data_IF_575727945705
#
_entry.id   IF_575727945705
#
_cell.length_a   1.000
_cell.length_b   1.000
_cell.length_c   1.000
_cell.angle_alpha   90.00
_cell.angle_beta   90.00
_cell.angle_gamma   90.00
#
_symmetry.space_group_name_H-M   'P 1'
#
loop_
_entity.id
_entity.type
_entity.pdbx_description
1 polymer ?
#
# COMPACT_ATOMS: atom_id res chain seq x y z
N UNK A 1 -42.92 35.70 -31.24
CA UNK A 1 -42.97 35.07 -30.72
C UNK A 1 -42.01 33.74 -30.59
N UNK A 2 -41.43 33.53 -29.43
CA UNK A 2 -40.53 32.24 -29.59
C UNK A 2 -41.42 30.93 -29.31
N UNK A 3 -40.90 30.23 -30.10
CA UNK A 3 -42.28 29.20 -30.80
C UNK A 3 -41.45 27.96 -29.47
N UNK A 4 -42.30 27.85 -28.52
CA UNK A 4 -42.09 26.66 -27.35
C UNK A 4 -41.78 25.31 -28.52
N UNK A 5 -40.06 25.02 -27.95
CA UNK A 5 -40.10 23.69 -28.48
C UNK A 5 -40.79 22.26 -27.31
N UNK A 6 -41.74 21.61 -27.79
CA UNK A 6 -42.40 20.61 -27.27
C UNK A 6 -41.58 19.65 -26.75
N UNK A 7 -41.28 19.65 -25.50
CA UNK A 7 -40.61 18.31 -24.66
C UNK A 7 -40.62 16.77 -25.61
N UNK A 8 -39.81 16.48 -26.47
CA UNK A 8 -39.73 15.56 -27.67
C UNK A 8 -39.50 14.17 -26.56
N UNK A 9 -38.79 14.77 -24.77
CA UNK A 9 -38.68 13.65 -24.28
C UNK A 9 -39.80 13.07 -23.06
N UNK A 10 -39.86 11.49 -23.20
CA UNK A 10 -41.09 11.90 -22.14
C UNK A 10 -40.70 12.30 -21.10
N UNK A 11 -42.16 12.51 -20.19
CA UNK A 11 -41.68 13.36 -18.83
C UNK A 11 -42.00 11.99 -17.71
N UNK A 12 -40.65 12.00 -16.92
CA UNK A 12 -39.86 11.39 -16.04
C UNK A 12 -38.93 10.80 -16.56
N UNK A 13 -38.24 11.06 -17.88
CA UNK A 13 -36.46 10.89 -18.00
C UNK A 13 -36.05 11.26 -17.33
N UNK A 14 -34.66 10.51 -17.01
CA UNK A 14 -33.42 10.49 -16.10
C UNK A 14 -32.53 11.66 -16.48
N UNK A 15 -32.19 13.14 -16.28
CA UNK A 15 -30.78 13.25 -16.93
C UNK A 15 -29.58 12.48 -16.95
N UNK A 16 -29.11 12.16 -17.77
CA UNK A 16 -27.57 11.54 -17.52
C UNK A 16 -26.70 12.97 -17.64
N UNK A 17 -26.31 13.83 -18.31
CA UNK A 17 -25.84 15.22 -18.56
C UNK A 17 -27.00 16.15 -19.11
N UNK A 18 -26.53 17.25 -19.09
CA UNK A 18 -26.70 18.46 -20.27
C UNK A 18 -27.57 18.47 -21.58
N UNK A 19 -26.87 16.92 -22.26
CA UNK A 19 -27.11 16.73 -23.45
C UNK A 19 -27.65 15.09 -23.17
N UNK A 20 -27.62 14.27 -22.49
CA UNK A 20 -28.20 12.62 -22.21
C UNK A 20 -28.78 12.65 -21.58
N UNK A 21 -30.07 11.93 -22.03
CA UNK A 21 -30.84 11.47 -20.81
C UNK A 21 -31.16 9.85 -20.92
N UNK A 22 -31.94 9.38 -20.06
CA UNK A 22 -32.35 8.03 -20.22
C UNK A 22 -34.19 8.00 -19.75
N UNK A 23 -34.76 7.39 -20.55
CA UNK A 23 -35.98 7.27 -20.20
C UNK A 23 -36.64 5.49 -19.89
N UNK A 24 -36.98 4.90 -18.69
CA UNK A 24 -37.30 4.14 -18.54
C UNK A 24 -38.60 3.11 -17.97
N UNK A 25 -39.33 2.77 -18.70
CA UNK A 25 -40.84 2.36 -19.10
C UNK A 25 -41.12 0.79 -18.68
N UNK A 26 -40.14 0.40 -17.46
CA UNK A 26 -40.18 -0.39 -16.73
C UNK A 26 -40.33 -2.20 -17.52
N UNK A 27 -39.75 -1.84 -18.61
CA UNK A 27 -39.64 -3.39 -19.63
C UNK A 27 -38.36 -2.74 -20.24
N UNK A 28 -38.47 -1.49 -20.65
CA UNK A 28 -37.31 -0.85 -21.75
C UNK A 28 -36.66 0.57 -21.44
N UNK A 29 -35.36 0.60 -21.38
CA UNK A 29 -34.40 1.60 -21.22
C UNK A 29 -33.74 2.32 -22.66
N UNK A 30 -34.73 4.17 -22.69
CA UNK A 30 -34.39 4.20 -24.14
C UNK A 30 -33.59 5.50 -23.84
N UNK A 31 -32.45 5.53 -24.43
CA UNK A 31 -31.87 6.81 -24.69
C UNK A 31 -31.93 7.42 -25.51
N UNK A 32 -31.80 9.07 -24.64
CA UNK A 32 -31.83 10.58 -25.68
C UNK A 32 -30.58 11.25 -25.87
N UNK A 33 -30.65 11.51 -27.16
CA UNK A 33 -29.15 12.64 -27.31
C UNK A 33 -29.74 13.70 -28.17
N UNK A 34 -30.25 14.62 -26.85
CA UNK A 34 -30.91 16.11 -26.45
C UNK A 34 -32.68 15.59 -26.82
N UNK A 35 -33.03 15.46 -28.57
CA UNK A 35 -34.92 15.44 -28.36
C UNK A 35 -34.42 13.88 -29.48
N UNK A 36 -33.67 12.87 -29.64
CA UNK A 36 -33.67 11.95 -30.64
C UNK A 36 -33.26 11.05 -30.05
N UNK A 37 -34.08 9.64 -29.74
CA UNK A 37 -33.75 8.19 -29.29
C UNK A 37 -32.81 7.54 -30.15
N UNK A 38 -31.77 7.14 -29.54
CA UNK A 38 -30.56 6.75 -29.97
C UNK A 38 -30.10 5.42 -29.80
N UNK A 39 -30.71 4.86 -29.00
CA UNK A 39 -30.44 3.67 -28.50
C UNK A 39 -31.88 2.86 -27.35
N UNK A 40 -32.26 1.76 -27.45
CA UNK A 40 -33.27 1.34 -27.00
C UNK A 40 -32.29 -0.19 -26.48
N UNK A 41 -32.44 -1.20 -25.04
CA UNK A 41 -32.46 -2.21 -24.84
C UNK A 41 -33.47 -2.44 -23.81
N UNK A 42 -33.48 -3.57 -23.36
CA UNK A 42 -34.51 -4.77 -22.41
C UNK A 42 -33.77 -4.06 -20.87
N UNK A 43 -34.65 -3.86 -20.16
CA UNK A 43 -33.99 -3.84 -18.73
C UNK A 43 -33.09 -4.98 -18.43
N UNK A 44 -33.43 -6.07 -18.19
CA UNK A 44 -32.47 -6.92 -17.98
C UNK A 44 -31.38 -7.51 -19.00
N UNK A 45 -31.14 -6.63 -19.78
CA UNK A 45 -30.27 -6.77 -21.16
C UNK A 45 -28.84 -5.92 -20.71
N UNK A 46 -27.75 -6.47 -19.23
CA UNK A 46 -26.86 -5.98 -19.23
C UNK A 46 -25.43 -5.92 -19.85
N UNK A 47 -25.88 -6.70 -21.22
CA UNK A 47 -24.56 -6.58 -22.09
C UNK A 47 -24.88 -5.38 -23.09
N UNK A 48 -26.09 -5.29 -23.29
CA UNK A 48 -26.52 -3.95 -24.02
C UNK A 48 -25.96 -2.63 -23.62
N UNK A 49 -26.64 -2.55 -22.04
CA UNK A 49 -26.46 -1.55 -21.46
C UNK A 49 -24.75 -1.27 -21.41
N UNK A 50 -24.30 -2.01 -21.02
CA UNK A 50 -22.49 -2.06 -21.20
C UNK A 50 -22.18 -1.45 -21.76
N UNK A 51 -22.67 -1.99 -23.45
CA UNK A 51 -22.09 -1.35 -24.39
C UNK A 51 -22.70 -0.23 -25.21
N UNK A 52 -23.93 0.51 -24.75
CA UNK A 52 -24.81 1.29 -24.95
C UNK A 52 -23.53 2.57 -24.30
N UNK A 53 -23.61 2.36 -22.87
CA UNK A 53 -23.05 3.26 -21.60
C UNK A 53 -21.31 3.34 -22.45
N UNK A 54 -20.68 2.03 -22.76
CA UNK A 54 -19.72 2.24 -22.91
C UNK A 54 -19.48 3.13 -24.73
N UNK A 55 -20.45 3.65 -25.51
CA UNK A 55 -20.21 4.22 -26.49
C UNK A 55 -20.36 5.41 -26.60
N UNK A 56 -21.34 5.74 -25.22
CA UNK A 56 -21.74 7.14 -25.38
C UNK A 56 -20.64 7.56 -24.50
N UNK A 57 -19.82 7.24 -23.54
CA UNK A 57 -18.41 7.50 -23.13
C UNK A 57 -17.43 7.65 -24.12
N UNK A 58 -16.90 6.86 -25.19
CA UNK A 58 -16.34 6.66 -25.95
C UNK A 58 -16.30 7.86 -27.30
N UNK A 59 -17.72 8.26 -27.70
CA UNK A 59 -18.36 8.86 -28.49
C UNK A 59 -18.21 10.73 -28.24
N UNK A 60 -17.72 10.61 -26.65
CA UNK A 60 -18.01 11.71 -25.77
C UNK A 60 -19.13 12.70 -25.24
N UNK A 61 -20.42 11.81 -25.96
CA UNK A 61 -21.67 12.00 -25.31
C UNK A 61 -22.25 12.39 -23.62
N UNK A 62 -21.22 11.30 -23.38
CA UNK A 62 -21.11 11.86 -21.88
C UNK A 62 -19.74 11.17 -20.91
N UNK A 63 -19.61 12.24 -19.92
CA UNK A 63 -18.22 11.23 -18.86
C UNK A 63 -18.40 10.51 -18.06
N UNK A 64 -17.30 9.85 -17.83
CA UNK A 64 -17.26 8.44 -17.36
C UNK A 64 -17.95 8.37 -15.66
N UNK A 65 -18.27 9.67 -15.19
CA UNK A 65 -18.54 10.01 -13.73
C UNK A 65 -20.04 10.47 -14.10
N UNK A 66 -20.52 10.92 -15.21
CA UNK A 66 -22.21 11.00 -15.17
C UNK A 66 -22.98 9.60 -15.70
N UNK A 67 -22.24 8.92 -16.12
CA UNK A 67 -22.68 7.23 -16.16
C UNK A 67 -22.11 6.58 -14.55
N UNK A 68 -21.85 6.98 -13.91
CA UNK A 68 -21.43 6.29 -12.59
C UNK A 68 -22.41 7.10 -11.59
N UNK A 69 -23.08 8.29 -11.35
CA UNK A 69 -23.30 8.96 -10.60
C UNK A 69 -25.51 8.54 -11.01
N UNK A 70 -25.60 8.37 -12.20
CA UNK A 70 -27.02 8.07 -12.79
C UNK A 70 -27.60 6.42 -12.91
N UNK A 71 -26.36 5.56 -12.87
CA UNK A 71 -26.72 4.06 -12.81
C UNK A 71 -25.72 3.60 -11.69
N UNK A 72 -25.11 4.13 -10.46
CA UNK A 72 -24.16 3.63 -9.09
C UNK A 72 -23.80 2.94 -9.66
N UNK A 73 -22.86 2.38 -10.87
CA UNK A 73 -21.97 1.67 -11.68
C UNK A 73 -20.64 2.06 -11.47
N UNK A 74 -19.52 1.04 -10.89
CA UNK A 74 -18.32 1.63 -10.50
C UNK A 74 -17.38 1.82 -11.58
N UNK A 75 -16.42 2.99 -11.22
CA UNK A 75 -15.29 3.23 -12.19
C UNK A 75 -14.79 2.09 -12.88
N UNK A 76 -14.20 1.02 -11.92
CA UNK A 76 -13.40 0.24 -12.84
C UNK A 76 -14.31 -0.62 -13.56
N UNK A 77 -15.96 -0.63 -14.15
CA UNK A 77 -16.45 -1.11 -15.28
C UNK A 77 -16.81 -0.31 -15.71
N UNK A 78 -17.26 0.60 -15.91
CA UNK A 78 -17.02 1.47 -16.75
C UNK A 78 -15.66 1.78 -17.43
N UNK A 79 -14.47 1.84 -17.06
CA UNK A 79 -13.99 1.82 -17.61
C UNK A 79 -13.12 0.74 -18.30
N UNK A 80 -13.30 -0.67 -17.59
CA UNK A 80 -13.14 -1.77 -18.49
C UNK A 80 -14.36 -2.13 -19.74
N UNK A 81 -15.72 -1.84 -19.91
CA UNK A 81 -16.79 -1.87 -21.01
C UNK A 81 -15.95 -0.49 -21.78
N UNK A 82 -15.53 0.72 -21.70
CA UNK A 82 -14.91 1.38 -22.87
C UNK A 82 -14.07 0.63 -23.32
N UNK A 83 -12.43 0.16 -22.29
CA UNK A 83 -11.42 -0.52 -23.22
C UNK A 83 -12.01 -1.70 -24.21
N UNK A 84 -13.03 -2.62 -24.11
CA UNK A 84 -13.62 -3.62 -24.12
C UNK A 84 -14.15 -3.09 -25.63
N UNK A 85 -14.64 -1.77 -25.57
CA UNK A 85 -15.54 -1.49 -27.00
C UNK A 85 -14.58 -0.57 -28.04
N UNK A 86 -13.29 -0.42 -27.45
CA UNK A 86 -11.89 -0.05 -28.03
C UNK A 86 -11.24 -1.50 -28.37
N UNK A 87 -11.34 -2.06 -27.93
CA UNK A 87 -10.24 -3.46 -28.78
C UNK A 87 -10.67 -4.27 -29.39
N UNK A 88 -12.12 -4.08 -29.26
CA UNK A 88 -12.99 -5.05 -30.30
C UNK A 88 -14.18 -5.09 -30.42
N UNK A 89 -14.51 -3.87 -30.63
CA UNK A 89 -15.72 -3.06 -31.46
C UNK A 89 -17.29 -3.63 -30.46
N UNK A 90 -18.41 -3.39 -30.91
CA UNK A 90 -19.65 -3.41 -30.11
C UNK A 90 -19.96 -5.19 -30.16
N UNK A 91 -19.10 -5.85 -31.31
CA UNK A 91 -18.92 -7.51 -31.11
C UNK A 91 -18.93 -8.43 -29.72
N UNK A 92 -17.72 -7.38 -29.43
CA UNK A 92 -16.89 -8.05 -28.04
C UNK A 92 -18.02 -8.27 -27.07
N UNK A 93 -18.87 -7.50 -27.01
CA UNK A 93 -20.12 -7.32 -25.74
C UNK A 93 -20.75 -9.05 -25.99
N UNK A 94 -21.33 -9.03 -27.11
CA UNK A 94 -22.00 -10.35 -27.61
C UNK A 94 -21.25 -11.73 -27.84
N UNK A 95 -19.96 -11.50 -27.75
CA UNK A 95 -19.52 -12.66 -27.82
C UNK A 95 -19.86 -13.57 -27.07
N UNK A 96 -20.50 -14.61 -26.62
CA UNK A 96 -20.42 -15.98 -26.08
C UNK A 96 -18.92 -15.95 -25.06
N UNK A 97 -18.72 -15.67 -23.86
CA UNK A 97 -17.20 -16.38 -23.96
C UNK A 97 -17.49 -17.62 -23.51
N UNK A 98 -17.31 -18.41 -24.13
CA UNK A 98 -18.17 -20.14 -23.75
C UNK A 98 -17.37 -20.12 -22.26
N UNK A 99 -18.41 -20.12 -21.47
CA UNK A 99 -18.13 -20.11 -20.13
C UNK A 99 -17.48 -21.38 -20.06
N UNK A 100 -16.23 -21.66 -19.00
CA UNK A 100 -15.70 -22.75 -18.43
C UNK A 100 -16.96 -23.47 -18.15
N UNK A 101 -16.88 -24.59 -19.05
CA UNK A 101 -17.43 -25.79 -18.55
C UNK A 101 -16.99 -26.24 -17.17
N UNK A 102 -17.78 -26.68 -16.32
CA UNK A 102 -17.38 -27.41 -15.37
C UNK A 102 -16.31 -28.40 -15.64
N UNK A 103 -15.14 -28.18 -14.68
CA UNK A 103 -14.13 -28.37 -14.69
C UNK A 103 -13.53 -30.39 -15.85
N UNK A 104 -13.68 -29.59 -16.84
CA UNK A 104 -13.61 -31.25 -17.63
C UNK A 104 -12.47 -32.21 -17.05
N UNK A 105 -11.56 -32.03 -16.18
CA UNK A 105 -10.88 -33.09 -15.42
C UNK A 105 -11.11 -33.53 -14.12
N UNK A 106 -12.14 -32.75 -13.45
CA UNK A 106 -12.76 -33.47 -12.29
C UNK A 106 -14.15 -33.95 -12.51
N UNK A 107 -14.36 -35.23 -13.55
CA UNK A 107 -15.88 -36.14 -13.26
C UNK A 107 -15.62 -36.36 -12.15
N UNK A 108 -17.23 -36.99 -11.57
CA UNK A 108 -17.80 -37.63 -10.23
C UNK A 108 -16.26 -39.02 -10.18
N UNK A 109 -16.33 -39.35 -11.20
CA UNK A 109 -15.68 -41.20 -10.77
C UNK A 109 -14.22 -40.47 -10.38
N UNK A 110 -13.69 -39.14 -11.24
CA UNK A 110 -12.08 -38.53 -10.57
C UNK A 110 -11.92 -38.15 -9.48
N UNK A 111 -13.29 -37.47 -8.85
CA UNK A 111 -12.99 -37.09 -7.60
C UNK A 111 -12.85 -37.89 -7.02
N UNK A 112 -14.12 -39.32 -7.03
CA UNK A 112 -13.98 -40.15 -5.70
C UNK A 112 -12.90 -41.20 -5.79
N UNK A 113 -11.91 -41.23 -7.16
CA UNK A 113 -10.45 -41.74 -7.31
C UNK A 113 -10.08 -40.71 -6.42
N UNK A 114 -9.93 -39.59 -6.58
CA UNK A 114 -8.58 -38.43 -5.74
C UNK A 114 -9.35 -38.69 -4.68
N UNK A 115 -10.28 -38.63 -4.04
CA UNK A 115 -10.52 -38.66 -2.64
C UNK A 115 -10.07 -40.38 -1.81
N UNK A 116 -10.35 -40.92 -2.28
CA UNK A 116 -10.03 -42.72 -2.28
C UNK A 116 -8.04 -42.62 -2.37
N UNK A 117 -7.77 -41.92 -2.81
CA UNK A 117 -6.01 -41.70 -3.15
C UNK A 117 -5.72 -41.06 -1.64
N UNK A 118 -6.40 -39.92 -1.57
CA UNK A 118 -5.98 -39.14 -0.29
C UNK A 118 -6.43 -39.73 1.08
N UNK A 119 -7.34 -40.37 1.27
CA UNK A 119 -7.72 -41.20 1.82
C UNK A 119 -7.23 -42.34 2.42
N UNK A 120 -6.41 -42.91 1.58
CA UNK A 120 -5.67 -43.82 1.53
C UNK A 120 -3.79 -43.53 1.97
N UNK A 121 -4.03 -41.91 2.05
CA UNK A 121 -2.83 -41.14 2.43
C UNK A 121 -1.64 -40.49 1.83
N UNK A 122 -1.88 -40.93 0.28
CA UNK A 122 -0.93 -40.59 -0.87
C UNK A 122 -0.68 -39.00 -0.45
N UNK A 123 0.63 -38.71 -0.53
CA UNK A 123 0.85 -37.13 -0.80
C UNK A 123 0.06 -36.17 -2.06
N UNK A 124 -0.40 -35.02 -1.78
CA UNK A 124 -1.13 -34.26 -3.15
C UNK A 124 -0.45 -34.67 -4.25
N UNK A 125 1.20 -34.47 -4.57
CA UNK A 125 1.99 -34.75 -5.39
C UNK A 125 1.57 -36.16 -6.20
N UNK A 126 1.73 -37.09 -5.29
CA UNK A 126 1.74 -38.45 -5.96
C UNK A 126 0.07 -38.58 -6.55
N UNK A 127 -0.89 -38.38 -5.67
CA UNK A 127 -1.88 -38.52 -6.01
C UNK A 127 -2.02 -38.01 -7.29
N UNK A 128 -2.05 -36.86 -7.43
CA UNK A 128 -2.64 -35.90 -9.00
C UNK A 128 -1.19 -36.84 -9.74
N UNK A 129 0.09 -37.20 -10.27
CA UNK A 129 0.26 -37.90 -10.80
C UNK A 129 -0.22 -39.21 -11.23
N UNK A 130 -0.75 -39.91 -10.43
CA UNK A 130 -1.56 -41.12 -9.92
C UNK A 130 -2.82 -41.02 -11.31
N UNK A 131 -3.15 -39.98 -10.64
CA UNK A 131 -4.88 -39.35 -11.85
C UNK A 131 -4.04 -38.78 -13.20
N UNK A 132 -3.19 -38.61 -13.10
CA UNK A 132 -2.20 -37.73 -14.45
C UNK A 132 -3.22 -36.23 -14.89
N UNK A 133 -3.32 -35.71 -13.28
CA UNK A 133 -3.94 -34.45 -13.09
C UNK A 133 -2.85 -33.35 -13.20
N UNK A 134 -2.89 -32.10 -13.23
CA UNK A 134 -2.01 -31.08 -12.70
C UNK A 134 -1.90 -30.70 -11.70
N UNK A 135 -0.81 -31.20 -10.77
CA UNK A 135 -1.10 -30.89 -9.23
C UNK A 135 -1.73 -29.40 -8.83
N UNK A 136 -1.33 -28.37 -9.71
CA UNK A 136 -2.60 -26.90 -9.52
C UNK A 136 -3.68 -27.08 -9.71
N UNK A 137 -4.07 -28.61 -10.63
CA UNK A 137 -5.61 -28.50 -10.39
C UNK A 137 -6.21 -29.22 -9.62
N UNK A 138 -5.57 -30.37 -8.95
CA UNK A 138 -5.50 -30.69 -7.61
C UNK A 138 -5.94 -30.02 -6.38
N UNK A 139 -4.55 -29.46 -6.33
CA UNK A 139 -4.51 -28.79 -4.99
C UNK A 139 -5.83 -27.58 -5.06
N UNK A 140 -6.23 -26.99 -6.43
CA UNK A 140 -7.63 -26.33 -6.29
C UNK A 140 -8.60 -27.16 -6.14
N UNK A 141 -8.85 -27.96 -5.87
CA UNK A 141 -10.13 -28.87 -5.77
C UNK A 141 -9.93 -29.29 -4.09
N UNK A 142 -8.55 -29.09 -3.76
CA UNK A 142 -8.47 -29.17 -1.73
C UNK A 142 -9.32 -28.25 -1.72
N UNK A 143 -8.47 -26.87 -1.82
CA UNK A 143 -9.31 -25.64 -1.77
C UNK A 143 -10.10 -25.08 -1.99
N UNK A 144 -10.89 -25.33 -2.66
CA UNK A 144 -12.43 -25.22 -3.03
C UNK A 144 -13.45 -26.11 -2.45
N UNK A 145 -12.88 -27.02 -1.85
CA UNK A 145 -13.59 -27.99 -0.56
C UNK A 145 -14.26 -29.23 -1.60
N UNK A 146 -13.81 -29.31 -2.58
CA UNK A 146 -14.25 -30.67 -3.46
C UNK A 146 -13.94 -32.19 -3.12
N UNK A 147 -12.41 -32.07 -2.77
CA UNK A 147 -11.15 -33.21 -2.06
C UNK A 147 -11.49 -32.43 -0.60
N UNK A 148 -11.13 -33.88 0.42
CA UNK A 148 -11.22 -33.43 2.19
C UNK A 148 -10.30 -34.63 1.85
N UNK A 149 -9.19 -33.82 2.40
CA UNK A 149 -7.37 -34.23 3.06
C UNK A 149 -7.34 -34.50 4.51
N UNK A 150 -7.51 -35.56 4.77
CA UNK A 150 -7.04 -36.10 5.97
C UNK A 150 -5.56 -35.68 6.60
N UNK A 151 -5.37 -34.85 7.67
CA UNK A 151 -4.53 -34.60 7.95
C UNK A 151 -3.51 -35.13 8.50
N UNK A 152 -2.86 -36.01 8.33
CA UNK A 152 -2.01 -37.31 8.93
C UNK A 152 -0.76 -36.08 9.82
N UNK A 153 -1.36 -36.82 11.42
CA UNK A 153 -0.15 -36.60 12.36
C UNK A 153 1.20 -37.16 11.90
N UNK A 154 2.33 -37.09 11.16
CA UNK A 154 3.53 -37.83 11.11
C UNK A 154 3.74 -38.12 12.38
N UNK A 155 4.77 -39.14 12.95
CA UNK A 155 4.86 -39.03 13.92
C UNK A 155 6.82 -39.01 13.63
N UNK A 156 7.49 -38.02 14.05
CA UNK A 156 8.67 -38.03 14.11
C UNK A 156 9.60 -36.97 13.72
N UNK A 157 9.09 -35.98 13.52
CA UNK A 157 9.53 -34.11 13.09
C UNK A 157 9.68 -33.60 13.86
N UNK A 158 10.18 -33.02 14.40
CA UNK A 158 9.95 -31.86 15.81
C UNK A 158 9.02 -30.52 14.91
N UNK A 159 8.33 -30.63 16.23
CA UNK A 159 6.75 -29.67 16.27
C UNK A 159 7.28 -28.47 15.76
N UNK A 160 6.50 -28.29 14.46
CA UNK A 160 6.88 -27.09 13.72
C UNK A 160 6.04 -26.07 14.55
N UNK A 161 7.44 -24.90 14.32
CA UNK A 161 6.81 -23.55 14.82
C UNK A 161 5.33 -23.15 14.95
N UNK A 162 3.73 -23.76 14.36
CA UNK A 162 2.66 -23.81 14.18
C UNK A 162 2.26 -24.74 15.32
N UNK A 163 2.63 -25.91 15.78
CA UNK A 163 1.74 -26.58 17.03
C UNK A 163 2.11 -25.61 18.33
N UNK A 164 3.54 -24.80 19.00
CA UNK A 164 3.48 -23.61 19.54
C UNK A 164 2.65 -22.84 19.36
N UNK A 165 2.28 -22.43 18.32
CA UNK A 165 0.96 -21.15 17.38
C UNK A 165 -0.37 -21.47 18.61
N UNK A 166 -0.86 -22.64 18.26
CA UNK A 166 -2.30 -23.00 18.73
C UNK A 166 -2.21 -22.70 20.61
N UNK A 167 -1.13 -23.50 21.00
CA UNK A 167 -1.01 -23.47 22.34
C UNK A 167 -1.17 -21.70 23.03
N UNK A 168 -0.31 -20.65 22.14
CA UNK A 168 -0.58 -19.84 22.67
C UNK A 168 -1.23 -18.84 22.31
N UNK A 169 -2.24 -19.45 21.37
CA UNK A 169 -3.31 -18.57 21.00
C UNK A 169 -4.47 -19.05 22.32
N UNK A 170 -4.52 -20.30 22.83
CA UNK A 170 -5.43 -21.18 23.78
C UNK A 170 -5.28 -20.47 24.85
N UNK A 171 -4.13 -19.65 25.60
CA UNK A 171 -3.77 -18.62 26.40
C UNK A 171 -4.06 -17.77 26.34
N UNK A 172 -4.71 -17.14 25.39
CA UNK A 172 -5.50 -15.55 25.26
C UNK A 172 -4.30 -14.48 25.11
N UNK A 173 -3.10 -14.94 24.77
CA UNK A 173 -1.75 -14.20 24.68
C UNK A 173 -1.77 -13.55 23.02
N UNK A 174 -2.35 -14.28 22.37
CA UNK A 174 -2.72 -14.23 21.13
C UNK A 174 -1.30 -15.20 20.20
N UNK A 175 -1.62 -14.86 18.92
CA UNK A 175 -0.44 -16.22 17.83
C UNK A 175 0.96 -15.54 18.18
N UNK A 176 1.84 -17.04 17.96
CA UNK A 176 3.34 -17.12 18.30
C UNK A 176 3.74 -16.09 19.55
N UNK A 177 2.98 -15.86 20.29
CA UNK A 177 3.22 -15.72 22.06
C UNK A 177 3.90 -16.55 22.74
N UNK A 178 4.94 -16.58 22.54
CA UNK A 178 6.15 -17.86 23.18
C UNK A 178 6.56 -17.33 24.39
N UNK A 179 6.57 -16.12 24.52
CA UNK A 179 7.37 -15.23 25.51
C UNK A 179 6.69 -15.00 26.74
N UNK A 180 5.41 -15.93 27.37
CA UNK A 180 4.32 -15.33 28.20
C UNK A 180 5.31 -14.76 29.36
N UNK A 181 6.04 -15.14 30.32
CA UNK A 181 6.47 -14.85 31.47
C UNK A 181 7.27 -13.26 31.48
N UNK A 182 7.80 -12.85 30.26
CA UNK A 182 8.34 -11.25 29.46
C UNK A 182 6.91 -10.82 29.51
N UNK A 183 5.79 -11.08 28.61
CA UNK A 183 4.88 -10.46 28.63
C UNK A 183 3.71 -10.04 29.60
N UNK A 184 3.87 -10.91 30.55
CA UNK A 184 3.88 -10.36 31.61
C UNK A 184 4.01 -9.05 32.68
N UNK A 185 5.12 -9.63 32.71
CA UNK A 185 6.64 -8.73 33.59
C UNK A 185 6.43 -7.23 32.94
N UNK A 186 6.33 -7.26 31.63
CA UNK A 186 6.25 -6.16 30.79
C UNK A 186 4.82 -5.49 30.54
N UNK A 187 3.79 -5.98 30.80
CA UNK A 187 3.03 -5.08 30.91
C UNK A 187 2.17 -5.22 32.50
N UNK A 188 2.81 -5.44 33.75
CA UNK A 188 3.16 -5.44 35.16
C UNK A 188 4.19 -3.95 35.57
N UNK A 189 4.83 -3.57 34.12
CA UNK A 189 5.63 -2.02 34.31
C UNK A 189 7.25 -3.02 35.06
N UNK A 190 7.58 -4.36 35.47
CA UNK A 190 8.21 -5.16 35.70
C UNK A 190 9.36 -5.14 35.19
N UNK A 191 9.47 -4.88 33.54
CA UNK A 191 10.44 -5.10 32.41
C UNK A 191 9.94 -3.88 31.72
N UNK A 192 11.30 -3.19 30.91
CA UNK A 192 11.56 -2.09 30.10
C UNK A 192 11.99 -3.23 28.81
N UNK A 193 11.11 -3.31 28.13
CA UNK A 193 11.44 -4.30 26.53
C UNK A 193 12.00 -5.39 26.68
N UNK A 194 11.67 -6.58 25.45
CA UNK A 194 12.05 -7.69 25.91
C UNK A 194 13.41 -8.12 25.37
N UNK A 195 14.33 -8.92 25.81
CA UNK A 195 15.61 -9.21 25.45
C UNK A 195 15.49 -9.97 23.90
N UNK A 196 16.41 -9.32 23.38
CA UNK A 196 16.61 -9.79 22.00
C UNK A 196 17.40 -11.01 22.22
N UNK A 197 16.87 -12.23 21.39
CA UNK A 197 17.47 -13.32 21.26
C UNK A 197 17.24 -13.89 19.80
N UNK A 198 18.41 -14.32 19.03
CA UNK A 198 17.93 -15.08 17.75
C UNK A 198 18.50 -16.43 17.83
N UNK A 199 17.64 -17.44 17.77
CA UNK A 199 17.64 -18.67 17.99
C UNK A 199 17.65 -19.08 16.28
N UNK A 200 18.18 -20.55 15.90
CA UNK A 200 18.15 -20.85 14.97
C UNK A 200 17.16 -21.45 14.31
N UNK A 201 16.76 -20.26 12.76
CA UNK A 201 15.29 -21.05 12.50
C UNK A 201 15.73 -21.37 10.93
N UNK A 202 14.80 -22.03 10.51
CA UNK A 202 14.45 -22.52 8.84
C UNK A 202 13.71 -21.64 8.31
N UNK A 203 13.48 -21.67 7.23
CA UNK A 203 12.57 -20.87 6.54
C UNK A 203 11.95 -19.79 6.62
N UNK A 204 12.41 -18.83 7.09
CA UNK A 204 11.99 -17.18 7.89
C UNK A 204 11.88 -17.00 6.12
N UNK A 205 10.86 -16.39 5.63
CA UNK A 205 10.42 -15.69 4.67
C UNK A 205 10.96 -14.03 4.98
N UNK A 206 11.60 -13.36 4.60
CA UNK A 206 12.67 -12.06 4.11
C UNK A 206 13.45 -12.17 4.80
N UNK A 207 14.28 -13.21 5.40
CA UNK A 207 15.69 -13.36 6.38
C UNK A 207 16.59 -12.09 5.93
N UNK A 208 16.73 -12.07 4.62
CA UNK A 208 17.30 -11.30 3.49
C UNK A 208 17.60 -9.65 4.25
N UNK A 209 16.43 -9.54 5.36
CA UNK A 209 16.77 -7.92 5.67
C UNK A 209 17.69 -8.04 6.68
N UNK A 210 18.36 -9.35 7.25
CA UNK A 210 19.11 -9.38 8.12
C UNK A 210 20.46 -8.74 8.12
N UNK A 211 20.77 -9.31 6.43
CA UNK A 211 21.93 -8.85 5.63
C UNK A 211 22.18 -7.39 5.33
N UNK A 212 21.05 -6.66 5.41
CA UNK A 212 21.03 -4.74 5.33
C UNK A 212 21.56 -4.52 7.23
N UNK A 213 21.25 -5.24 8.12
CA UNK A 213 21.37 -4.86 9.91
C UNK A 213 22.89 -3.83 9.71
N UNK A 214 23.83 -4.33 9.64
CA UNK A 214 25.24 -3.90 9.59
C UNK A 214 25.30 -2.94 8.72
N UNK A 215 24.52 -2.23 7.95
CA UNK A 215 24.75 -0.90 6.89
C UNK A 215 23.61 -0.03 8.19
N UNK A 216 22.44 -0.42 7.93
CA UNK A 216 21.70 0.31 9.31
C UNK A 216 21.99 0.81 10.33
N UNK A 217 22.90 0.02 11.06
CA UNK A 217 23.91 0.33 12.17
C UNK A 217 24.71 1.26 12.61
N UNK A 218 25.39 1.26 10.70
CA UNK A 218 26.61 2.34 10.25
C UNK A 218 25.98 3.63 10.27
N UNK A 219 24.82 3.43 9.06
CA UNK A 219 24.08 4.83 9.09
C UNK A 219 23.51 5.31 10.58
N UNK A 220 23.33 4.97 12.29
CA UNK A 220 22.80 5.65 12.84
C UNK A 220 21.52 5.25 13.24
N UNK A 221 21.00 4.15 12.61
CA UNK A 221 19.60 3.57 13.11
C UNK A 221 18.99 3.97 14.41
N UNK A 222 20.07 3.91 15.48
CA UNK A 222 19.82 3.97 16.43
C UNK A 222 20.28 5.45 17.52
N UNK A 223 21.47 5.95 16.62
CA UNK A 223 22.08 6.93 17.19
C UNK A 223 21.10 7.83 17.94
N UNK A 224 21.42 8.70 18.98
CA UNK A 224 20.42 9.58 19.38
C UNK A 224 19.20 9.15 19.92
N UNK A 225 18.34 8.14 19.17
CA UNK A 225 16.79 7.70 19.57
C UNK A 225 16.40 7.86 20.51
N UNK A 226 17.00 7.00 21.44
CA UNK A 226 16.97 7.19 23.34
C UNK A 226 16.75 8.69 23.64
N UNK A 227 17.51 9.67 23.40
CA UNK A 227 17.51 11.21 23.34
C UNK A 227 16.27 11.92 23.08
N UNK A 228 16.12 11.88 21.56
CA UNK A 228 15.07 12.49 21.20
C UNK A 228 13.65 11.80 21.10
N UNK A 229 13.30 10.78 20.86
CA UNK A 229 12.33 10.11 20.58
C UNK A 229 11.45 9.60 22.16
N UNK A 230 12.31 9.94 23.24
CA UNK A 230 12.15 9.10 24.87
C UNK A 230 12.34 7.91 24.86
N UNK A 231 11.44 6.95 26.13
CA UNK A 231 11.17 6.02 26.13
C UNK A 231 10.16 5.13 26.04
N UNK A 232 10.02 4.49 25.00
CA UNK A 232 8.78 3.36 24.82
C UNK A 232 8.73 2.66 25.77
N UNK A 233 7.53 2.60 26.60
CA UNK A 233 7.46 1.53 27.54
C UNK A 233 7.09 0.08 27.22
N UNK A 234 7.09 -1.30 28.02
CA UNK A 234 6.66 -2.22 27.76
C UNK A 234 7.10 -3.12 27.12
N UNK A 235 6.95 -4.10 26.54
CA UNK A 235 7.16 -5.21 25.63
C UNK A 235 8.20 -5.25 24.95
N UNK A 236 7.71 -4.36 23.80
CA UNK A 236 8.39 -3.57 22.53
C UNK A 236 8.95 -2.15 23.12
N UNK A 237 10.05 -2.37 22.95
CA UNK A 237 11.47 -1.05 23.09
C UNK A 237 11.28 -0.01 21.62
N UNK A 238 11.64 1.34 21.72
CA UNK A 238 11.95 2.15 20.55
C UNK A 238 12.74 1.19 19.14
N UNK A 239 13.97 0.42 20.16
CA UNK A 239 15.07 -0.10 18.99
C UNK A 239 14.17 -1.39 18.11
N UNK A 240 12.81 -1.74 19.12
CA UNK A 240 12.47 -2.95 18.25
C UNK A 240 11.71 -2.13 17.18
N UNK A 241 10.94 -0.93 17.83
CA UNK A 241 10.35 -0.35 16.38
C UNK A 241 10.72 0.39 15.67
N UNK A 242 11.89 0.99 15.16
CA UNK A 242 12.36 1.53 14.44
C UNK A 242 13.40 0.11 13.56
N UNK A 243 13.60 -0.87 14.14
CA UNK A 243 14.36 -2.07 13.43
C UNK A 243 12.92 -2.43 12.74
N UNK A 244 11.68 -2.22 13.01
CA UNK A 244 11.06 -3.60 12.69
C UNK A 244 10.46 -1.98 11.41
N UNK A 245 10.31 -0.86 11.67
CA UNK A 245 10.08 -0.01 9.94
C UNK A 245 10.68 -0.11 9.39
N UNK A 246 12.24 0.01 9.37
CA UNK A 246 13.50 -0.27 8.33
C UNK A 246 13.27 -1.29 7.82
N UNK A 247 12.71 -2.75 8.39
CA UNK A 247 12.47 -4.01 7.78
C UNK A 247 11.28 -3.94 7.04
N UNK A 248 10.21 -2.97 7.41
CA UNK A 248 9.27 -3.20 6.61
C UNK A 248 9.13 -2.07 5.14
N UNK A 249 10.48 -1.05 5.28
CA UNK A 249 10.79 -0.55 4.12
C UNK A 249 11.83 -1.17 3.19
N UNK A 250 12.39 -1.96 4.08
CA UNK A 250 13.68 -2.90 2.61
C UNK A 250 12.52 -3.92 2.70
N UNK A 251 11.09 -4.34 2.87
CA UNK A 251 10.46 -5.17 2.62
C UNK A 251 9.05 -4.86 1.22
N UNK A 252 9.44 -3.09 1.25
CA UNK A 252 8.48 -2.41 0.26
C UNK A 252 6.97 -2.40 1.77
N UNK A 253 7.03 -2.51 2.57
CA UNK A 253 5.76 -2.60 3.18
C UNK A 253 5.49 -0.86 3.62
N UNK A 254 4.83 -0.59 3.00
CA UNK A 254 4.78 1.16 3.08
C UNK A 254 3.56 1.65 4.00
N UNK A 255 2.99 0.65 4.78
CA UNK A 255 1.95 1.52 5.48
C UNK A 255 2.14 0.19 6.98
N UNK A 256 1.88 0.39 7.43
CA UNK A 256 1.50 -0.48 9.11
C UNK A 256 0.46 -1.26 8.93
N UNK A 257 -0.72 -1.00 8.07
CA UNK A 257 -2.04 -1.70 7.55
C UNK A 257 -1.85 -2.89 6.64
N UNK A 258 -0.41 -2.22 5.95
CA UNK A 258 -0.24 -3.49 4.46
C UNK A 258 0.61 -4.63 5.95
N UNK A 259 1.10 -3.75 6.85
CA UNK A 259 1.84 -5.16 7.55
C UNK A 259 1.08 -6.74 8.43
N UNK A 260 -0.51 -6.37 8.42
CA UNK A 260 -1.37 -7.31 8.72
C UNK A 260 -1.29 -8.12 7.60
N UNK A 261 -1.03 -8.65 6.63
CA UNK A 261 -0.82 -9.06 5.75
C UNK A 261 0.34 -10.15 6.11
N UNK A 262 1.06 -10.21 7.03
CA UNK A 262 2.39 -11.10 7.50
C UNK A 262 2.58 -11.36 8.60
N UNK A 263 2.82 -12.62 9.14
CA UNK A 263 2.80 -12.99 10.16
C UNK A 263 3.36 -12.71 10.79
N UNK A 264 3.06 -12.41 12.09
CA UNK A 264 3.87 -11.86 13.13
C UNK A 264 4.95 -12.81 13.71
N UNK A 265 4.97 -13.90 14.18
CA UNK A 265 5.90 -14.31 14.67
C UNK A 265 6.87 -14.59 13.59
N UNK A 266 6.71 -14.46 12.37
CA UNK A 266 8.23 -14.36 11.67
C UNK A 266 8.81 -13.07 11.48
N UNK A 267 8.02 -12.17 11.86
CA UNK A 267 8.78 -10.59 11.59
C UNK A 267 9.70 -10.16 13.18
N UNK A 268 8.87 -11.03 14.20
CA UNK A 268 9.06 -11.64 15.77
C UNK A 268 10.58 -11.99 15.52
N UNK A 269 10.73 -13.33 14.99
CA UNK A 269 12.40 -13.86 14.88
C UNK A 269 12.91 -12.75 13.87
N UNK A 270 12.93 -11.82 13.54
CA UNK A 270 13.91 -11.15 12.72
C UNK A 270 14.44 -9.75 13.88
N UNK A 271 13.60 -9.91 14.91
CA UNK A 271 13.87 -8.82 15.51
C UNK A 271 14.20 -9.59 16.48
N UNK A 272 14.69 -10.18 16.55
CA UNK A 272 15.23 -11.56 17.78
C UNK A 272 13.79 -11.41 19.07
N UNK A 273 12.51 -11.63 18.95
CA UNK A 273 11.75 -11.82 19.71
C UNK A 273 10.90 -12.61 19.27
N UNK A 274 10.10 -12.89 19.98
CA UNK A 274 8.62 -14.34 19.93
C UNK A 274 7.66 -13.93 18.22
N UNK A 275 7.31 -12.27 18.82
CA UNK A 275 6.41 -11.85 17.77
C UNK A 275 6.44 -10.35 17.57
N UNK A 276 6.47 -10.06 16.43
CA UNK A 276 6.41 -8.59 15.91
C UNK A 276 4.85 -7.86 16.92
N UNK A 277 4.88 -6.74 16.93
CA UNK A 277 4.18 -5.87 17.54
C UNK A 277 2.62 -6.33 16.85
N UNK A 278 1.86 -6.33 16.89
CA UNK A 278 0.19 -5.90 16.18
C UNK A 278 0.15 -4.37 15.49
N UNK A 279 -0.93 -4.43 14.65
CA UNK A 279 -0.88 -3.01 14.33
C UNK A 279 -1.39 -2.34 14.90
N UNK A 280 -2.39 -2.37 15.85
CA UNK A 280 -2.72 -1.34 16.84
C UNK A 280 -1.28 -1.33 17.88
N UNK A 281 -1.32 -1.89 18.10
CA UNK A 281 -0.16 -1.33 19.20
C UNK A 281 1.12 -0.93 18.23
N UNK A 282 1.42 -1.67 17.06
CA UNK A 282 2.50 -0.44 16.21
C UNK A 282 2.47 1.28 15.80
N UNK A 283 1.16 1.45 15.63
CA UNK A 283 0.11 3.02 15.47
C UNK A 283 0.78 3.52 17.17
N UNK A 284 -0.13 2.97 18.32
CA UNK A 284 -0.07 3.32 19.45
C UNK A 284 1.83 3.62 19.63
N UNK A 285 2.70 2.74 19.54
CA UNK A 285 4.05 2.71 19.63
C UNK A 285 4.60 4.34 18.33
N UNK A 286 3.80 3.87 17.62
CA UNK A 286 4.69 5.15 16.24
C UNK A 286 3.98 6.66 16.82
N UNK A 287 2.64 7.05 17.79
CA UNK A 287 1.96 7.92 18.07
C UNK A 287 2.82 8.09 19.21
N UNK A 288 3.51 7.27 20.56
CA UNK A 288 3.86 7.86 21.73
C UNK A 288 5.86 8.10 20.82
N UNK A 289 6.14 7.47 19.73
CA UNK A 289 7.17 8.30 19.44
C UNK A 289 7.83 9.17 18.76
N UNK A 290 5.90 9.96 18.15
CA UNK A 290 5.89 11.26 17.51
C UNK A 290 5.50 12.10 18.20
N UNK A 291 5.02 12.19 19.27
CA UNK A 291 5.53 13.08 20.78
C UNK A 291 6.23 14.26 20.84
N UNK A 292 6.21 15.28 20.92
CA UNK A 292 6.84 16.23 21.44
C UNK A 292 8.03 16.81 20.06
N UNK A 293 7.74 16.29 18.78
CA UNK A 293 8.51 16.96 17.76
C UNK A 293 9.83 16.12 18.24
N UNK A 294 9.77 14.99 18.82
CA UNK A 294 10.94 14.23 18.97
C UNK A 294 11.43 13.01 17.56
N UNK A 295 10.39 13.05 16.75
CA UNK A 295 10.75 12.54 15.19
C UNK A 295 11.66 13.37 14.29
N UNK A 296 11.30 14.76 14.31
CA UNK A 296 11.66 15.45 13.69
C UNK A 296 13.05 16.15 14.76
N UNK A 297 13.16 16.59 15.77
CA UNK A 297 14.41 16.42 16.16
C UNK A 297 15.22 14.99 15.95
N UNK A 298 15.22 14.22 16.11
CA UNK A 298 16.04 12.65 15.74
C UNK A 298 16.71 12.50 14.48
N UNK A 299 15.37 13.35 13.28
CA UNK A 299 15.79 13.41 11.82
C UNK A 299 17.16 14.67 11.85
N UNK A 300 16.63 15.74 12.15
CA UNK A 300 17.55 16.94 12.13
C UNK A 300 18.98 15.85 12.89
N UNK A 301 19.26 15.17 13.96
CA UNK A 301 20.45 15.23 14.84
C UNK A 301 20.95 14.27 13.68
N UNK A 302 20.22 12.81 13.06
CA UNK A 302 20.77 12.14 12.00
C UNK A 302 21.76 12.61 10.77
N UNK A 303 20.44 14.08 10.33
CA UNK A 303 21.02 14.73 9.14
C UNK A 303 22.46 15.33 9.43
N UNK A 304 22.42 15.97 10.57
CA UNK A 304 23.41 16.40 10.90
C UNK A 304 24.84 15.46 11.05
N UNK A 305 24.78 14.92 11.32
CA UNK A 305 25.34 13.74 11.84
C UNK A 305 26.46 13.25 10.20
N UNK A 306 25.39 13.06 9.49
CA UNK A 306 25.24 12.42 8.04
C UNK A 306 26.38 13.26 7.06
N UNK A 307 25.91 14.81 7.63
CA UNK A 307 26.74 16.09 7.45
C UNK A 307 28.17 15.64 6.99
N UNK A 308 28.58 16.24 8.74
CA UNK A 308 29.38 15.84 9.10
C UNK A 308 30.65 15.09 9.20
N UNK A 309 29.99 13.63 9.04
CA UNK A 309 30.63 12.11 8.62
C UNK A 309 31.32 12.22 7.55
N UNK A 310 30.37 12.80 5.89
CA UNK A 310 31.04 13.08 4.60
C UNK A 310 30.61 14.06 4.53
N UNK A 311 31.56 15.31 4.95
CA UNK A 311 31.58 16.86 4.42
C UNK A 311 31.72 16.59 2.89
N UNK A 312 32.41 15.78 2.03
CA UNK A 312 31.95 16.32 0.58
C UNK A 312 30.79 16.05 0.00
N UNK A 313 29.87 14.99 0.20
CA UNK A 313 28.67 15.05 -0.54
C UNK A 313 27.53 16.04 -0.27
N UNK A 314 27.74 16.89 0.91
CA UNK A 314 26.89 18.42 1.13
C UNK A 314 27.03 19.62 0.02
N UNK A 315 28.47 19.55 -0.85
CA UNK A 315 28.56 20.50 -1.68
C UNK A 315 27.76 20.73 -2.92
N UNK A 316 26.92 20.05 -3.44
CA UNK A 316 25.76 19.71 -4.20
C UNK A 316 24.35 19.37 -3.68
N UNK A 317 23.33 20.11 -3.12
CA UNK A 317 22.18 19.34 -2.40
C UNK A 317 21.21 19.43 -3.16
N UNK A 318 20.41 18.68 -3.68
CA UNK A 318 19.57 18.37 -4.58
C UNK A 318 18.08 18.52 -3.74
N UNK A 319 16.81 19.29 -4.13
CA UNK A 319 15.65 19.87 -3.78
C UNK A 319 14.91 19.02 -4.43
N UNK A 320 13.78 18.44 -4.03
CA UNK A 320 12.66 17.77 -5.17
C UNK A 320 11.51 17.70 -3.96
N UNK A 321 10.63 18.34 -4.76
CA UNK A 321 9.07 18.27 -4.01
C UNK A 321 8.55 17.10 -4.82
N UNK A 322 7.43 16.61 -3.55
CA UNK A 322 6.70 15.74 -3.59
C UNK A 322 5.48 15.90 -3.39
N UNK A 323 4.57 15.36 -3.99
CA UNK A 323 2.92 15.37 -2.97
C UNK A 323 2.85 14.16 -2.68
N UNK A 324 2.79 13.51 -1.22
CA UNK A 324 2.18 12.62 -0.80
C UNK A 324 0.54 12.67 -0.83
N UNK A 325 -0.24 11.50 -1.51
CA UNK A 325 -1.51 11.94 -1.48
C UNK A 325 -2.17 11.36 -0.05
N UNK A 326 -3.26 11.76 0.27
CA UNK A 326 -4.09 11.37 1.47
C UNK A 326 -5.40 10.23 0.79
N UNK A 327 -5.51 9.23 0.83
CA UNK A 327 -6.82 8.65 0.68
C UNK A 327 -7.88 8.62 1.61
N UNK A 328 -7.37 8.80 2.95
CA UNK A 328 -8.11 8.72 3.96
C UNK A 328 -9.14 10.14 4.31
N UNK A 329 -10.18 9.78 5.12
CA UNK A 329 -11.72 10.75 5.02
C UNK A 329 -11.29 11.58 6.60
N UNK A 330 -10.56 11.02 7.41
CA UNK A 330 -10.63 11.77 8.78
C UNK A 330 -9.85 13.32 8.72
N UNK A 331 -8.91 13.28 8.17
CA UNK A 331 -8.16 14.70 7.94
C UNK A 331 -9.02 15.39 6.75
N UNK A 332 -8.95 16.57 7.13
CA UNK A 332 -9.50 17.71 5.55
C UNK A 332 -7.80 18.34 4.93
N UNK A 333 -7.44 17.51 4.50
CA UNK A 333 -6.21 18.18 3.63
C UNK A 333 -6.35 18.79 1.89
N UNK A 334 -5.63 20.64 2.14
CA UNK A 334 -5.95 20.77 0.52
C UNK A 334 -5.99 19.97 -1.00
N UNK A 335 -6.31 19.99 -1.90
CA UNK A 335 -6.24 19.64 -3.10
C UNK A 335 -4.95 20.17 -3.97
N UNK A 336 -3.99 18.94 -4.06
CA UNK A 336 -2.73 19.77 -5.15
C UNK A 336 -2.79 18.51 -6.36
N UNK A 337 -2.06 19.52 -7.37
CA UNK A 337 -1.98 18.71 -8.79
C UNK A 337 -0.87 17.97 -8.27
N UNK A 338 -1.52 16.51 -8.60
CA UNK A 338 -0.29 15.90 -8.47
C UNK A 338 0.10 15.24 -10.17
N UNK A 339 1.42 15.88 -10.45
CA UNK A 339 1.69 15.79 -11.99
C UNK A 339 1.64 14.16 -12.49
N UNK A 340 1.78 13.30 -11.79
CA UNK A 340 2.15 11.86 -12.41
C UNK A 340 0.54 11.18 -12.54
N UNK A 341 -0.48 11.78 -11.74
CA UNK A 341 -1.67 11.31 -11.80
C UNK A 341 -2.78 12.37 -12.82
N UNK A 342 -1.95 13.47 -13.15
CA UNK A 342 -3.12 14.28 -13.74
C UNK A 342 -4.22 14.67 -12.97
N UNK A 343 -4.49 14.83 -11.81
CA UNK A 343 -5.63 14.77 -11.23
C UNK A 343 -4.86 15.62 -9.76
N UNK A 344 -5.80 17.23 -9.56
CA UNK A 344 -6.33 17.43 -8.06
C UNK A 344 -6.41 16.84 -6.94
N UNK A 345 -5.75 16.40 -5.72
CA UNK A 345 -5.87 15.22 -4.92
C UNK A 345 -5.25 15.86 -3.56
N UNK A 346 -6.10 15.08 -2.78
CA UNK A 346 -5.64 15.88 -0.94
C UNK A 346 -4.34 15.36 -0.87
N UNK A 347 -3.61 16.32 -0.09
CA UNK A 347 -2.19 15.76 0.20
C UNK A 347 -1.59 16.66 0.67
N UNK A 348 -0.18 16.41 1.26
CA UNK A 348 0.84 17.38 1.81
C UNK A 348 1.93 17.05 0.91
N UNK A 349 2.70 18.33 0.43
CA UNK A 349 3.87 18.36 -0.01
C UNK A 349 4.99 18.29 0.69
N UNK A 350 6.05 17.50 0.74
CA UNK A 350 7.07 17.10 1.07
C UNK A 350 8.29 17.79 0.23
N UNK A 351 9.46 18.51 0.99
CA UNK A 351 10.30 18.33 0.07
C UNK A 351 11.68 18.07 0.69
N UNK A 352 12.14 17.55 -0.13
CA UNK A 352 13.42 16.11 0.03
C UNK A 352 14.78 16.76 -0.72
N UNK A 353 15.63 17.26 0.69
CA UNK A 353 16.77 17.37 0.71
C UNK A 353 17.77 16.45 0.48
N UNK A 354 18.66 16.50 -0.92
CA UNK A 354 19.17 14.95 -1.21
C UNK A 354 20.73 15.61 -1.33
N UNK A 355 21.68 14.22 -1.09
CA UNK A 355 22.94 14.45 -1.68
C UNK A 355 23.19 14.26 -3.56
N UNK A 356 24.31 14.63 -4.03
CA UNK A 356 24.50 14.79 -4.90
C UNK A 356 24.30 13.22 -5.69
N UNK A 357 24.19 12.36 -4.43
CA UNK A 357 24.07 10.55 -5.31
C UNK A 357 22.83 10.20 -4.75
N UNK A 358 21.88 11.52 -4.03
CA UNK A 358 20.34 10.74 -4.17
C UNK A 358 19.91 10.32 -2.73
N UNK A 359 20.70 10.46 -1.91
CA UNK A 359 20.61 10.63 -0.30
C UNK A 359 19.98 11.17 0.18
N UNK A 360 18.64 11.20 1.25
CA UNK A 360 18.19 12.10 1.95
C UNK A 360 18.96 12.44 3.17
N UNK A 361 18.88 13.62 2.99
CA UNK A 361 19.43 14.27 4.62
C UNK A 361 18.26 14.60 5.54
N UNK A 362 17.32 15.21 4.78
CA UNK A 362 16.23 15.67 5.51
C UNK A 362 14.77 15.98 4.69
N UNK A 363 13.67 16.39 5.10
CA UNK A 363 12.44 16.24 4.51
C UNK A 363 11.68 17.82 5.35
N UNK A 364 11.12 18.79 5.00
CA UNK A 364 10.61 19.46 4.90
C UNK A 364 8.65 19.13 4.56
N UNK A 365 7.97 19.18 5.40
CA UNK A 365 6.40 18.43 5.52
C UNK A 365 5.57 20.05 5.27
N UNK A 366 4.76 20.45 4.16
CA UNK A 366 4.03 21.55 4.24
C UNK A 366 2.25 21.18 3.69
N UNK A 367 1.95 21.27 4.44
CA UNK A 367 -0.01 20.89 4.92
C UNK A 367 -0.36 21.63 3.79
N UNK A 368 -0.41 23.34 3.46
CA UNK A 368 -0.15 24.32 3.16
C UNK A 368 1.04 24.51 1.97
N UNK A 369 1.61 24.41 0.69
CA UNK A 369 2.35 24.85 0.19
C UNK A 369 2.65 25.88 -0.45
N UNK A 370 2.92 26.41 0.04
CA UNK A 370 3.46 27.98 0.05
C UNK A 370 4.30 27.96 -1.42
N UNK A 371 4.70 27.07 -2.17
CA UNK A 371 5.91 26.96 -2.51
C UNK A 371 7.01 26.86 -2.77
N UNK A 372 7.96 26.22 -3.56
CA UNK A 372 9.28 25.58 -3.46
C UNK A 372 9.72 27.22 -3.22
N UNK A 373 9.97 28.35 -3.52
CA UNK A 373 10.76 29.85 -3.18
C UNK A 373 10.74 30.04 -1.89
N UNK A 374 9.27 29.86 -1.00
CA UNK A 374 9.23 30.32 0.25
C UNK A 374 9.83 29.44 1.00
N UNK A 375 9.60 27.81 0.55
CA UNK A 375 10.00 27.19 1.59
C UNK A 375 11.86 26.76 1.73
N UNK A 376 12.35 26.92 0.24
CA UNK A 376 14.11 27.16 0.04
C UNK A 376 14.26 28.76 1.27
N UNK A 377 13.64 29.87 1.47
CA UNK A 377 14.32 31.01 1.84
C UNK A 377 13.70 30.74 3.64
N UNK A 378 12.67 30.58 3.95
CA UNK A 378 12.18 30.49 5.10
C UNK A 378 12.74 28.70 6.52
N UNK A 379 12.44 27.91 5.66
CA UNK A 379 13.01 26.56 5.80
C UNK A 379 14.10 25.89 5.13
N UNK A 380 14.35 26.06 4.36
CA UNK A 380 15.85 24.87 3.81
C UNK A 380 17.03 25.82 3.85
N UNK A 381 17.13 26.83 3.22
CA UNK A 381 18.64 27.83 3.94
C UNK A 381 19.07 28.19 5.54
N UNK A 382 18.19 28.37 6.11
CA UNK A 382 18.33 28.59 7.44
C UNK A 382 18.72 27.36 8.13
N UNK A 383 18.04 26.18 7.89
CA UNK A 383 18.52 24.89 8.22
C UNK A 383 19.76 24.97 7.63
N UNK A 384 20.18 24.71 6.33
CA UNK A 384 21.59 24.33 5.86
C UNK A 384 22.20 25.12 6.24
N UNK A 385 22.22 26.32 6.30
CA UNK A 385 23.46 27.41 7.27
C UNK A 385 23.54 26.52 8.87
N UNK A 386 22.99 26.27 9.16
CA UNK A 386 23.36 26.24 10.89
C UNK A 386 23.83 24.29 10.68
N UNK A 387 23.47 23.31 9.76
CA UNK A 387 23.99 22.07 9.93
C UNK A 387 24.76 21.43 8.52
N UNK A 388 25.08 22.01 7.76
CA UNK A 388 26.05 21.91 6.96
C UNK A 388 27.55 22.11 7.49
N UNK A 389 28.76 21.29 7.91
CA UNK A 389 30.00 21.61 8.10
C UNK A 389 30.68 22.34 7.81
N UNK A 390 31.60 23.41 7.90
CA UNK A 390 32.86 23.50 6.98
C UNK A 390 32.35 24.59 6.59
N UNK A 391 31.66 25.40 6.59
CA UNK A 391 30.81 26.41 5.95
C UNK A 391 32.45 27.69 5.69
N UNK A 392 32.31 28.02 4.46
CA UNK A 392 33.35 29.18 4.14
C UNK A 392 32.71 30.29 5.27
N UNK A 393 33.88 31.21 5.40
CA UNK A 393 33.49 32.19 6.56
C UNK A 393 33.24 33.33 5.65
N UNK A 394 32.43 34.71 6.54
CA UNK A 394 31.85 35.51 5.89
C UNK A 394 33.06 36.65 5.41
N UNK A 395 34.37 36.44 5.83
CA UNK A 395 35.39 36.99 5.05
C UNK A 395 35.96 36.21 4.07
N UNK A 396 36.17 35.02 3.98
CA UNK A 396 36.47 34.15 2.87
C UNK A 396 35.46 34.77 1.83
N UNK A 397 34.13 34.41 1.92
CA UNK A 397 32.86 35.18 0.93
C UNK A 397 33.43 36.15 0.49
N UNK A 398 33.42 37.34 1.01
CA UNK A 398 34.06 38.37 0.34
C UNK A 398 35.19 38.82 -0.16
N UNK A 399 36.16 38.08 0.68
CA UNK A 399 37.55 38.00 -0.52
C UNK A 399 37.49 37.14 -1.92
N UNK A 400 36.58 36.10 -1.65
CA UNK A 400 36.24 35.59 -3.19
C UNK A 400 35.00 35.40 -3.63
N UNK A 401 34.43 36.22 -4.39
CA UNK A 401 32.72 36.17 -4.82
C UNK A 401 32.35 34.88 -5.70
N UNK A 402 33.51 33.91 -6.02
CA UNK A 402 33.24 32.55 -6.63
C UNK A 402 32.61 31.74 -5.59
N UNK A 403 33.15 31.56 -4.22
CA UNK A 403 32.84 30.69 -3.45
C UNK A 403 31.40 30.45 -2.83
N UNK A 404 31.12 29.74 -2.65
CA UNK A 404 29.43 29.74 -1.90
C UNK A 404 29.50 28.37 -0.72
N UNK A 405 28.41 28.34 -0.21
CA UNK A 405 28.89 27.77 1.23
C UNK A 405 27.81 26.49 0.72
N UNK A 406 27.50 26.51 0.06
CA UNK A 406 26.77 25.36 -0.52
C UNK A 406 25.96 25.84 -1.79
N UNK A 407 25.62 24.60 -2.34
CA UNK A 407 24.95 24.94 -3.93
C UNK A 407 23.41 23.85 -4.02
N UNK A 408 22.68 24.56 -4.33
CA UNK A 408 21.37 23.93 -4.43
C UNK A 408 20.77 23.71 -5.67
N UNK A 409 20.23 22.34 -6.15
CA UNK A 409 20.02 22.41 -7.04
C UNK A 409 18.39 21.62 -7.35
N UNK A 410 17.36 22.30 -7.79
CA UNK A 410 16.04 22.03 -8.15
C UNK A 410 15.48 22.30 -9.47
N UNK A 411 14.55 21.46 -9.47
CA UNK A 411 14.22 21.43 -10.79
C UNK A 411 13.15 22.56 -10.92
N UNK A 412 12.28 23.47 -12.21
CA UNK A 412 12.14 24.36 -12.72
C UNK A 412 10.32 23.59 -12.52
N UNK A 413 9.07 23.91 -11.60
CA UNK A 413 8.30 23.11 -11.94
C UNK A 413 7.45 25.17 -12.33
#
# INVERSE_FOLDING_TARGET
MPQQILPLIPCGATQINGLVSVYRDGTSWTYFLSTYPIYSHAENDRRMFRMVTAQLVDSGACRQIDIQNTFGVSKSSVIRSVNKLRSGGAEAFFVQRRGRRGGKVFKSEVLDQAQRLLDQGYLRKDAARELGIKYDTFRKAINDGRLIELRRSEPGLTKSSRDVVDMAAADGMGTACTRVGERMLASLGKMVGAPVRFDRCLDIPKAGVLCALPALLANGLFNGAKQFLGQVKGYYTIFHVLLLLAFMALCRIKTTEKFRGHTPGEFGKLLGLDRAPEVRCLRHKMDELSADQGAEKWAAHLSKYWMEHEPESVGALYIDGHVRVYHGQLTQLPRRYVSRERLCLRGITDYWVNDAIGRPFFVIEKQIDPGLLVVLRDDIVPRLLQDVPNQPSEQQLKENPCLCRFVLVFDRE
#
